data_IF_337446334710
#
_entry.id   IF_337446334710
#
_cell.length_a   1.000
_cell.length_b   1.000
_cell.length_c   1.000
_cell.angle_alpha   90.00
_cell.angle_beta   90.00
_cell.angle_gamma   90.00
#
_symmetry.space_group_name_H-M   'P 1'
#
loop_
_entity.id
_entity.type
_entity.pdbx_description
1 polymer ?
#
# COMPACT_ATOMS: atom_id res chain seq x y z
N UNK A 1 55.18 7.49 -33.39
CA UNK A 1 56.35 8.68 -33.77
C UNK A 1 55.28 9.39 -33.14
N UNK A 2 56.19 10.12 -32.09
CA UNK A 2 55.79 10.93 -30.89
C UNK A 2 54.29 11.42 -29.88
N UNK A 3 54.39 10.82 -28.61
CA UNK A 3 54.86 11.96 -27.66
C UNK A 3 53.92 13.21 -27.45
N UNK A 4 52.89 13.30 -25.98
CA UNK A 4 53.71 12.97 -24.56
C UNK A 4 53.11 13.99 -23.49
N UNK A 5 52.25 13.23 -22.72
CA UNK A 5 52.19 13.78 -21.19
C UNK A 5 51.97 15.35 -21.19
N UNK A 6 51.08 16.36 -20.14
CA UNK A 6 51.23 16.11 -18.57
C UNK A 6 50.47 16.87 -18.47
N UNK A 7 49.91 16.04 -17.01
CA UNK A 7 49.90 16.53 -15.82
C UNK A 7 49.69 18.21 -15.29
N UNK A 8 49.46 18.90 -14.18
CA UNK A 8 49.17 19.51 -13.45
C UNK A 8 48.07 20.21 -12.83
N UNK A 9 47.61 19.25 -11.09
CA UNK A 9 47.50 20.02 -9.88
C UNK A 9 46.72 21.06 -9.47
N UNK A 10 46.06 21.10 -8.03
CA UNK A 10 45.76 21.86 -7.17
C UNK A 10 44.82 23.15 -7.23
N UNK A 11 43.98 23.50 -6.14
CA UNK A 11 43.77 22.78 -4.54
C UNK A 11 42.97 24.01 -4.22
N UNK A 12 42.55 23.76 -2.50
CA UNK A 12 42.74 24.85 -1.95
C UNK A 12 40.18 25.46 -2.08
N UNK A 13 39.25 25.68 -1.31
CA UNK A 13 39.18 25.22 0.21
C UNK A 13 38.01 24.67 1.12
N UNK A 14 38.27 24.33 1.91
CA UNK A 14 36.92 23.64 2.59
C UNK A 14 36.90 24.72 3.60
N UNK A 15 35.30 25.24 4.42
CA UNK A 15 35.34 26.00 5.24
C UNK A 15 35.24 24.82 6.27
N UNK A 16 36.10 25.48 7.34
CA UNK A 16 36.02 24.99 8.82
C UNK A 16 35.49 25.90 9.87
N UNK A 17 34.31 25.13 10.36
CA UNK A 17 33.37 25.85 11.34
C UNK A 17 33.90 25.47 12.54
N UNK A 18 33.86 26.06 13.46
CA UNK A 18 34.37 25.58 15.06
C UNK A 18 33.52 25.59 16.09
N UNK A 19 32.69 25.03 16.83
CA UNK A 19 32.57 25.07 18.41
C UNK A 19 31.86 26.09 19.01
N UNK A 20 30.68 25.72 19.70
CA UNK A 20 30.63 26.26 20.94
C UNK A 20 29.40 24.88 21.67
N UNK A 21 29.58 24.52 22.71
CA UNK A 21 28.91 23.61 23.82
C UNK A 21 27.63 24.71 24.66
N UNK A 22 26.39 24.29 24.99
CA UNK A 22 25.73 24.55 26.21
C UNK A 22 24.22 24.57 26.54
N UNK A 23 24.03 23.29 26.86
CA UNK A 23 23.12 23.02 28.12
C UNK A 23 21.49 23.81 28.01
N UNK A 24 20.71 23.21 28.27
CA UNK A 24 19.42 23.47 29.09
C UNK A 24 18.81 22.32 28.83
N UNK A 25 18.58 21.96 30.35
CA UNK A 25 17.86 21.07 30.82
C UNK A 25 16.48 21.53 31.16
N UNK A 26 15.16 21.01 30.97
CA UNK A 26 14.00 20.85 32.05
C UNK A 26 13.07 20.52 30.78
N UNK A 27 11.96 19.28 31.27
CA UNK A 27 12.21 18.92 32.98
C UNK A 27 9.96 19.13 33.13
N UNK A 28 9.82 18.03 32.19
CA UNK A 28 8.43 17.93 32.53
C UNK A 28 7.59 16.55 32.54
N UNK A 29 7.39 16.03 33.27
CA UNK A 29 6.89 14.32 33.53
C UNK A 29 5.57 14.47 33.73
N UNK A 30 4.61 13.50 33.02
CA UNK A 30 3.34 12.98 33.39
C UNK A 30 2.62 13.02 32.34
N UNK A 31 1.84 12.18 31.59
CA UNK A 31 1.57 10.75 32.22
C UNK A 31 1.37 9.80 31.16
N UNK A 32 1.87 8.50 31.44
CA UNK A 32 1.76 7.34 30.67
C UNK A 32 -0.15 7.08 30.76
N UNK A 33 -0.52 7.14 29.26
CA UNK A 33 -1.83 6.81 29.63
C UNK A 33 -1.48 4.53 28.73
N UNK A 34 -1.82 3.75 28.96
CA UNK A 34 -1.69 2.65 28.84
C UNK A 34 -2.74 2.40 28.05
N UNK A 35 -2.44 2.50 26.38
CA UNK A 35 -3.55 1.81 25.72
C UNK A 35 -3.72 0.42 25.42
N UNK A 36 -4.34 0.17 26.45
CA UNK A 36 -4.78 -1.45 26.72
C UNK A 36 -4.47 -1.86 25.06
N UNK A 37 -5.10 -3.34 24.31
CA UNK A 37 -5.06 -3.78 23.45
C UNK A 37 -6.41 -4.54 23.18
N UNK A 38 -7.25 -3.51 22.80
CA UNK A 38 -9.39 -3.58 22.50
C UNK A 38 -9.47 -2.35 22.14
N UNK A 39 -8.78 -1.79 20.84
CA UNK A 39 -9.69 -0.37 20.35
C UNK A 39 -10.10 -1.13 18.81
N UNK A 40 -11.05 -2.00 18.80
CA UNK A 40 -12.19 -2.05 18.15
C UNK A 40 -13.02 -1.33 18.10
N UNK A 41 -12.66 0.17 16.81
CA UNK A 41 -14.03 1.15 16.81
C UNK A 41 -14.75 0.18 15.41
N UNK A 42 -16.28 -0.04 15.91
CA UNK A 42 -17.33 -0.78 14.98
C UNK A 42 -17.58 0.50 14.34
N UNK A 43 -17.14 0.53 13.11
CA UNK A 43 -18.07 1.30 11.85
C UNK A 43 -18.80 0.30 11.31
N UNK A 44 -20.10 0.87 11.33
CA UNK A 44 -21.15 -0.02 10.63
C UNK A 44 -21.65 0.57 9.18
N UNK A 45 -21.69 -0.48 8.85
CA UNK A 45 -22.08 -0.22 7.29
C UNK A 45 -21.29 0.24 6.06
N UNK A 46 -20.74 -0.82 5.28
CA UNK A 46 -21.01 -0.88 3.84
C UNK A 46 -20.35 -2.58 3.82
N UNK A 47 -21.49 -3.38 3.70
CA UNK A 47 -21.58 -4.36 3.83
C UNK A 47 -21.11 -5.33 5.45
N UNK A 48 -22.94 -6.05 5.78
CA UNK A 48 -22.11 -6.72 6.58
C UNK A 48 -21.27 -8.09 6.61
N UNK A 49 -20.66 -8.23 7.40
CA UNK A 49 -19.88 -9.81 7.10
C UNK A 49 -20.78 -11.10 6.79
N UNK A 50 -22.32 -10.75 7.35
CA UNK A 50 -22.92 -11.97 5.82
C UNK A 50 -23.21 -11.64 4.40
N UNK A 51 -23.08 -10.35 4.43
CA UNK A 51 -23.13 -9.78 2.53
C UNK A 51 -22.09 -10.83 2.12
N UNK A 52 -20.83 -10.78 2.68
CA UNK A 52 -19.40 -11.22 2.06
C UNK A 52 -19.69 -12.89 2.56
N UNK A 53 -20.09 -13.27 3.08
CA UNK A 53 -20.22 -14.89 2.99
C UNK A 53 -20.99 -15.33 2.09
N UNK A 54 -21.94 -14.85 1.36
CA UNK A 54 -22.62 -15.28 0.55
C UNK A 54 -22.26 -15.02 -0.69
N UNK A 55 -21.00 -13.98 -1.33
CA UNK A 55 -20.13 -13.85 -2.14
C UNK A 55 -18.74 -14.75 -2.42
N UNK A 56 -18.71 -15.96 -1.22
CA UNK A 56 -17.64 -16.68 -0.71
C UNK A 56 -18.00 -18.14 -1.65
N UNK A 57 -19.48 -17.84 -2.36
CA UNK A 57 -19.87 -19.28 -2.85
C UNK A 57 -19.03 -20.58 -3.55
N UNK A 58 -18.32 -19.84 -4.13
CA UNK A 58 -17.54 -20.88 -5.08
C UNK A 58 -16.13 -21.39 -3.56
N UNK A 59 -16.32 -23.04 -4.02
CA UNK A 59 -15.52 -23.68 -3.15
C UNK A 59 -14.02 -23.40 -3.60
N UNK A 60 -13.82 -22.72 -4.15
CA UNK A 60 -12.02 -22.37 -4.76
C UNK A 60 -11.56 -21.32 -3.81
N UNK A 61 -12.70 -20.21 -3.45
CA UNK A 61 -12.60 -19.36 -2.93
C UNK A 61 -12.76 -19.38 -1.41
N UNK A 62 -13.36 -20.50 -0.99
CA UNK A 62 -13.62 -20.52 0.24
C UNK A 62 -12.22 -21.21 0.68
N UNK A 63 -11.64 -22.36 -0.45
CA UNK A 63 -10.16 -23.26 0.05
C UNK A 63 -8.86 -21.99 -0.28
N UNK A 64 -8.94 -21.11 -0.40
CA UNK A 64 -8.15 -20.04 -0.94
C UNK A 64 -8.06 -18.85 0.85
N UNK A 65 -9.10 -18.48 1.09
CA UNK A 65 -9.28 -18.37 2.16
C UNK A 65 -9.08 -19.05 3.16
N UNK A 66 -9.15 -20.20 3.69
CA UNK A 66 -8.99 -20.98 4.91
C UNK A 66 -7.43 -21.23 4.56
N UNK A 67 -6.44 -21.94 3.46
CA UNK A 67 -5.34 -21.73 3.34
C UNK A 67 -4.60 -20.63 3.29
N UNK A 68 -4.79 -19.46 2.74
CA UNK A 68 -4.29 -18.34 3.25
C UNK A 68 -4.90 -17.51 4.35
N UNK A 69 -5.17 -18.35 5.66
CA UNK A 69 -6.06 -17.22 6.49
C UNK A 69 -6.17 -15.97 6.55
N UNK A 70 -6.92 -15.74 5.45
CA UNK A 70 -7.49 -14.33 4.50
C UNK A 70 -9.03 -13.92 5.49
N UNK A 71 -8.87 -12.65 6.33
CA UNK A 71 -9.63 -12.13 6.59
C UNK A 71 -10.89 -10.83 5.89
N UNK A 72 -11.79 -10.48 6.32
CA UNK A 72 -12.52 -9.65 5.18
C UNK A 72 -12.06 -8.36 5.45
N UNK A 73 -11.79 -7.89 4.35
CA UNK A 73 -11.39 -6.19 4.34
C UNK A 73 -12.28 -5.25 4.46
N UNK A 74 -12.57 -3.90 4.98
CA UNK A 74 -12.79 -2.80 5.06
C UNK A 74 -13.20 -2.45 3.85
N UNK A 75 -12.79 -2.54 2.19
CA UNK A 75 -13.10 -1.83 1.23
C UNK A 75 -14.00 -2.90 -0.09
N UNK A 76 -13.99 -4.01 1.15
CA UNK A 76 -14.29 -5.36 0.45
C UNK A 76 -13.27 -6.62 -0.05
N UNK A 77 -13.80 -7.18 -0.60
CA UNK A 77 -12.69 -8.44 -0.23
C UNK A 77 -12.28 -8.98 0.81
N UNK A 78 -10.96 -10.21 0.30
CA UNK A 78 -10.78 -10.72 1.61
C UNK A 78 -8.96 -10.23 1.49
N UNK A 79 -8.25 -9.97 2.94
CA UNK A 79 -6.75 -9.91 2.70
C UNK A 79 -5.66 -10.35 3.69
N UNK A 80 -4.63 -10.51 4.00
CA UNK A 80 -3.86 -10.61 5.22
C UNK A 80 -2.90 -10.29 5.16
N UNK A 81 -2.09 -9.53 5.89
CA UNK A 81 -0.82 -9.49 6.00
C UNK A 81 0.11 -9.93 6.17
N UNK A 82 1.48 -10.29 5.13
CA UNK A 82 1.99 -11.83 4.71
C UNK A 82 3.37 -11.25 5.44
N UNK A 83 3.99 -9.81 5.72
CA UNK A 83 5.14 -9.82 5.92
C UNK A 83 5.35 -8.18 6.18
N UNK A 84 5.75 -7.42 7.17
CA UNK A 84 5.95 -6.16 7.62
C UNK A 84 7.42 -6.15 7.94
N UNK A 85 8.76 -5.36 7.17
CA UNK A 85 9.92 -4.61 7.35
C UNK A 85 10.24 -5.02 8.86
N UNK A 86 11.36 -5.54 9.23
CA UNK A 86 11.60 -5.27 10.42
C UNK A 86 12.46 -3.48 10.46
N UNK A 87 12.70 -3.42 9.24
CA UNK A 87 13.45 -1.86 9.50
C UNK A 87 12.30 -0.56 9.11
N UNK A 88 12.46 0.21 9.84
CA UNK A 88 12.30 1.28 10.25
C UNK A 88 12.65 2.54 9.55
N UNK A 89 12.08 3.49 9.03
CA UNK A 89 12.06 4.71 8.31
C UNK A 89 11.57 5.67 9.07
N UNK A 90 12.75 6.42 9.89
CA UNK A 90 12.05 7.62 10.83
C UNK A 90 11.18 8.77 9.93
N UNK A 91 10.04 9.39 10.23
CA UNK A 91 9.70 10.28 9.91
C UNK A 91 9.89 11.76 9.26
N UNK A 92 11.10 11.81 9.79
CA UNK A 92 11.89 12.86 9.43
C UNK A 92 12.87 12.47 8.10
N UNK A 93 12.67 11.23 7.12
CA UNK A 93 13.82 11.19 6.65
C UNK A 93 12.21 10.57 5.31
N UNK A 94 10.63 10.70 5.73
CA UNK A 94 9.75 10.29 5.08
C UNK A 94 9.09 11.71 4.27
N UNK A 95 8.42 11.84 2.79
CA UNK A 95 7.71 12.88 2.39
C UNK A 95 7.11 13.51 3.63
N UNK A 96 6.79 14.90 3.28
CA UNK A 96 5.89 15.49 3.66
C UNK A 96 4.54 14.96 4.19
N UNK A 97 3.82 14.88 5.32
CA UNK A 97 2.84 14.55 5.52
C UNK A 97 2.49 13.14 6.38
N UNK A 98 3.27 12.30 6.25
CA UNK A 98 3.39 11.18 7.48
C UNK A 98 3.21 11.44 8.51
N UNK A 99 2.18 10.71 9.56
CA UNK A 99 2.06 11.10 10.78
C UNK A 99 3.48 10.24 12.06
N UNK A 100 3.44 9.75 11.43
CA UNK A 100 4.65 8.90 12.20
C UNK A 100 5.71 8.21 11.25
N UNK A 101 6.21 7.55 11.98
CA UNK A 101 7.60 6.67 11.49
C UNK A 101 6.56 5.48 10.57
N UNK A 102 7.14 4.61 9.55
CA UNK A 102 6.80 3.67 8.51
C UNK A 102 7.50 2.89 8.42
N UNK A 103 7.18 1.42 8.73
CA UNK A 103 8.65 0.39 8.10
C UNK A 103 9.12 0.80 6.14
N UNK A 104 9.63 -0.13 6.00
CA UNK A 104 10.41 0.05 4.38
C UNK A 104 9.25 -0.11 3.71
N UNK A 105 8.83 -1.40 3.72
CA UNK A 105 7.20 -1.83 3.13
C UNK A 105 6.65 -2.70 3.94
N UNK A 106 5.43 -3.38 3.42
CA UNK A 106 4.40 -4.17 4.24
C UNK A 106 4.04 -5.33 2.64
N UNK A 107 3.38 -5.78 2.86
CA UNK A 107 3.43 -6.98 1.80
C UNK A 107 1.64 -7.93 2.23
N UNK A 108 0.95 -7.61 1.18
CA UNK A 108 -0.30 -8.39 1.68
C UNK A 108 -0.73 -9.33 0.60
N UNK A 109 -1.55 -10.73 0.81
CA UNK A 109 -2.62 -10.94 -0.18
C UNK A 109 -3.63 -10.34 0.10
N UNK A 110 -4.28 -10.14 -1.13
CA UNK A 110 -6.09 -9.91 -1.33
C UNK A 110 -6.80 -10.24 -2.13
N UNK A 111 -7.41 -10.94 -2.25
CA UNK A 111 -8.61 -12.16 -2.74
C UNK A 111 -10.35 -11.35 -3.03
N UNK A 112 -10.43 -11.56 -4.34
CA UNK A 112 -11.40 -10.18 -4.64
C UNK A 112 -12.26 -11.56 -5.61
N UNK A 113 -13.85 -12.41 -5.01
CA UNK A 113 -14.40 -13.01 -5.86
C UNK A 113 -15.13 -11.88 -6.87
N UNK A 114 -15.74 -12.28 -7.99
CA UNK A 114 -16.57 -11.91 -9.21
C UNK A 114 -17.61 -10.86 -7.93
N UNK A 115 -18.20 -9.92 -8.68
CA UNK A 115 -19.08 -9.38 -8.34
C UNK A 115 -18.79 -8.49 -7.01
N UNK A 116 -17.70 -8.62 -6.57
CA UNK A 116 -16.80 -8.29 -4.91
C UNK A 116 -16.28 -7.12 -5.67
N UNK A 117 -16.31 -5.83 -5.39
CA UNK A 117 -15.28 -4.54 -5.98
C UNK A 117 -14.26 -3.97 -4.71
N UNK A 118 -13.49 -3.65 -4.60
CA UNK A 118 -12.13 -3.16 -3.55
C UNK A 118 -12.89 -1.32 -4.14
N UNK A 119 -13.84 -1.28 -3.68
CA UNK A 119 -14.27 0.19 -2.94
C UNK A 119 -13.40 1.17 -3.43
N UNK A 120 -13.81 2.39 -3.78
CA UNK A 120 -12.88 3.64 -4.23
C UNK A 120 -12.19 3.88 -2.84
N UNK A 121 -10.83 3.92 -2.49
CA UNK A 121 -9.58 4.39 -1.72
C UNK A 121 -8.69 4.95 -2.19
N UNK A 122 -7.96 5.35 -0.84
CA UNK A 122 -6.47 5.76 -1.16
C UNK A 122 -5.59 5.46 -0.54
N UNK A 123 -4.26 5.07 -0.90
CA UNK A 123 -3.09 5.15 0.43
C UNK A 123 -2.06 6.21 -0.03
N UNK A 124 -1.55 6.53 1.16
CA UNK A 124 -0.63 7.81 0.97
C UNK A 124 0.47 7.11 -0.04
N UNK A 125 1.17 5.98 0.08
CA UNK A 125 1.94 5.72 -0.46
C UNK A 125 2.04 5.15 -1.75
N UNK A 126 3.29 4.91 -2.09
CA UNK A 126 3.29 3.95 -3.41
C UNK A 126 2.49 2.19 -3.09
N UNK A 127 1.56 2.03 -4.23
CA UNK A 127 1.09 0.25 -3.88
C UNK A 127 1.14 -0.20 -5.52
N UNK A 128 2.44 -1.21 -5.30
CA UNK A 128 1.91 -2.75 -5.93
C UNK A 128 1.18 -3.62 -5.89
N UNK A 129 0.87 -3.91 -7.57
CA UNK A 129 -0.60 -4.66 -7.42
C UNK A 129 -0.13 -5.83 -8.48
N UNK A 130 0.67 -7.30 -7.99
CA UNK A 130 0.98 -8.31 -8.50
C UNK A 130 0.03 -9.39 -8.83
N UNK A 131 -0.28 -9.84 -9.76
CA UNK A 131 -1.27 -10.75 -10.17
C UNK A 131 -0.76 -11.85 -9.73
N UNK A 132 -1.34 -13.23 -8.83
CA UNK A 132 -0.83 -13.93 -8.46
C UNK A 132 -1.75 -15.88 -9.24
N UNK A 133 -3.09 -15.37 -9.37
CA UNK A 133 -4.15 -16.45 -9.60
C UNK A 133 -5.03 -16.19 -10.13
N UNK A 134 -5.88 -17.02 -10.84
CA UNK A 134 -7.47 -16.36 -11.22
C UNK A 134 -7.50 -15.71 -12.58
N UNK A 135 -8.37 -15.16 -12.56
CA UNK A 135 -9.45 -13.88 -13.75
C UNK A 135 -8.32 -12.49 -13.16
N UNK A 136 -8.33 -12.07 -15.00
CA UNK A 136 -7.80 -10.87 -14.90
C UNK A 136 -8.33 -10.00 -13.77
N UNK A 137 -7.77 -8.74 -13.63
CA UNK A 137 -8.31 -7.72 -12.42
C UNK A 137 -8.40 -6.69 -13.30
N UNK A 138 -9.47 -5.79 -13.06
CA UNK A 138 -9.47 -4.60 -13.59
C UNK A 138 -9.16 -3.74 -12.20
N UNK A 139 -7.89 -3.13 -12.38
CA UNK A 139 -7.65 -1.81 -11.44
C UNK A 139 -7.64 -0.25 -12.18
N UNK A 140 -8.51 0.21 -11.38
CA UNK A 140 -8.96 1.78 -12.18
C UNK A 140 -7.95 2.63 -10.78
N UNK A 141 -7.69 3.60 -11.58
CA UNK A 141 -6.84 4.72 -10.94
C UNK A 141 -6.70 5.97 -11.42
N UNK A 142 -6.72 6.79 -10.39
CA UNK A 142 -6.79 8.64 -10.49
C UNK A 142 -6.56 9.80 -9.46
N UNK A 143 -5.97 10.80 -10.15
CA UNK A 143 -5.86 11.94 -9.46
C UNK A 143 -6.83 12.19 -7.98
N UNK A 144 -7.72 11.82 -8.69
CA UNK A 144 -9.53 12.45 -8.06
C UNK A 144 -10.24 11.45 -7.71
N UNK A 145 -11.22 11.75 -6.92
CA UNK A 145 -12.39 10.77 -6.63
C UNK A 145 -12.88 10.30 -8.16
N UNK A 146 -13.54 11.33 -9.05
CA UNK A 146 -14.28 11.14 -10.23
C UNK A 146 -12.78 10.28 -10.90
N UNK A 147 -14.15 8.80 -10.76
CA UNK A 147 -13.55 8.12 -11.68
C UNK A 147 -14.02 7.85 -13.35
N UNK A 148 -14.89 8.68 -13.48
CA UNK A 148 -15.62 9.26 -14.68
C UNK A 148 -14.95 10.32 -15.77
N UNK A 149 -14.11 10.69 -14.93
CA UNK A 149 -12.83 11.57 -15.77
C UNK A 149 -12.48 10.82 -16.75
N UNK A 150 -12.40 11.31 -18.02
CA UNK A 150 -11.22 10.90 -19.02
C UNK A 150 -9.61 10.92 -18.51
N UNK A 151 -9.03 11.23 -17.62
CA UNK A 151 -7.96 10.64 -16.61
C UNK A 151 -8.15 9.97 -15.88
N UNK A 152 -9.17 9.04 -15.57
CA UNK A 152 -9.02 7.34 -14.89
C UNK A 152 -7.92 6.86 -15.96
N UNK A 153 -6.74 6.10 -15.44
CA UNK A 153 -6.05 5.26 -15.83
C UNK A 153 -6.90 3.79 -15.47
N UNK A 154 -7.23 3.05 -16.66
CA UNK A 154 -7.46 1.69 -16.72
C UNK A 154 -6.40 0.77 -16.49
N UNK A 155 -6.23 -0.19 -15.72
CA UNK A 155 -4.98 -1.64 -16.02
C UNK A 155 -5.95 -2.68 -15.38
N UNK A 156 -5.46 -3.73 -16.70
CA UNK A 156 -5.86 -5.15 -16.72
C UNK A 156 -4.39 -5.84 -16.23
N UNK A 157 -5.18 -6.51 -14.62
CA UNK A 157 -3.58 -7.45 -14.43
C UNK A 157 -4.00 -9.00 -14.54
N UNK A 158 -3.50 -9.39 -15.30
CA UNK A 158 -3.66 -11.36 -15.32
C UNK A 158 -2.51 -11.50 -16.15
N UNK A 159 -3.64 -13.04 -17.14
CA UNK A 159 -2.41 -13.66 -18.11
C UNK A 159 -3.06 -13.84 -19.33
N UNK A 160 -4.45 -12.51 -19.29
CA UNK A 160 -5.20 -12.38 -20.44
C UNK A 160 -4.18 -11.88 -21.78
N UNK A 161 -4.83 -12.06 -22.58
CA UNK A 161 -4.01 -10.76 -23.59
C UNK A 161 -3.91 -9.84 -23.13
N UNK A 162 -2.88 -8.83 -23.41
CA UNK A 162 -2.65 -7.40 -23.19
C UNK A 162 -2.58 -7.08 -21.80
N UNK A 163 -2.74 -8.17 -20.86
CA UNK A 163 -2.54 -7.71 -19.10
C UNK A 163 -1.38 -7.31 -18.97
N UNK A 164 -1.16 -7.31 -18.04
CA UNK A 164 0.47 -6.51 -17.44
C UNK A 164 0.19 -8.08 -16.10
N UNK A 165 1.26 -8.37 -15.60
CA UNK A 165 1.24 -9.21 -14.06
C UNK A 165 1.53 -8.46 -12.80
N UNK A 166 1.85 -6.92 -12.82
CA UNK A 166 2.04 -5.72 -12.13
C UNK A 166 1.91 -4.68 -12.45
N UNK A 167 1.32 -4.15 -12.11
CA UNK A 167 1.06 -2.62 -11.92
C UNK A 167 1.56 -1.58 -10.93
N UNK A 168 1.23 -0.10 -10.98
CA UNK A 168 1.54 0.64 -9.42
C UNK A 168 0.78 1.86 -9.80
N UNK A 169 -0.19 1.57 -8.49
CA UNK A 169 -0.54 3.31 -8.25
C UNK A 169 0.31 3.89 -7.78
N UNK A 170 0.18 5.32 -7.77
CA UNK A 170 1.19 6.42 -7.37
C UNK A 170 0.83 6.63 -6.17
N UNK A 171 1.72 7.42 -4.98
CA UNK A 171 1.19 8.09 -3.74
C UNK A 171 0.10 8.49 -3.99
N UNK A 172 -0.89 8.45 -3.30
CA UNK A 172 -2.25 9.43 -2.57
C UNK A 172 -3.14 9.69 -3.95
N UNK A 173 -3.29 8.87 -4.99
CA UNK A 173 -3.90 8.47 -5.70
C UNK A 173 -5.14 7.23 -5.77
N UNK A 174 -6.18 8.09 -6.00
CA UNK A 174 -7.76 7.00 -5.74
C UNK A 174 -7.54 5.80 -6.68
N UNK A 175 -7.93 4.51 -6.25
CA UNK A 175 -7.80 3.57 -6.75
C UNK A 175 -9.37 2.52 -6.24
N UNK A 176 -9.17 1.37 -7.60
CA UNK A 176 -10.29 0.52 -7.45
C UNK A 176 -10.60 -0.40 -8.02
N UNK A 177 -11.00 -1.88 -7.39
CA UNK A 177 -10.47 -2.84 -8.23
C UNK A 177 -11.51 -3.95 -8.31
N UNK A 178 -11.83 -4.78 -9.52
CA UNK A 178 -12.53 -5.56 -9.48
C UNK A 178 -12.05 -6.81 -10.44
N UNK A 179 -12.42 -8.10 -10.39
CA UNK A 179 -12.21 -9.40 -11.49
C UNK A 179 -12.79 -8.59 -12.72
N UNK A 180 -12.16 -8.66 -13.85
CA UNK A 180 -13.12 -8.63 -15.29
C UNK A 180 -14.27 -9.68 -15.73
N UNK A 181 -13.78 -10.74 -14.83
CA UNK A 181 -14.56 -11.85 -14.70
C UNK A 181 -14.12 -13.33 -15.79
N UNK A 182 -14.10 -14.31 -15.53
CA UNK A 182 -13.99 -15.57 -16.47
C UNK A 182 -14.16 -16.73 -15.30
N UNK A 183 -13.07 -17.96 -16.66
CA UNK A 183 -13.59 -19.25 -15.55
C UNK A 183 -13.40 -19.69 -14.30
N UNK A 184 -12.19 -18.42 -13.43
CA UNK A 184 -11.80 -18.95 -12.08
C UNK A 184 -12.91 -18.15 -11.17
N UNK A 185 -13.92 -17.07 -11.69
CA UNK A 185 -14.41 -16.73 -10.56
C UNK A 185 -13.87 -15.90 -9.58
N UNK A 186 -12.87 -15.41 -9.51
CA UNK A 186 -12.08 -14.60 -8.90
C UNK A 186 -11.01 -14.20 -9.19
N UNK A 187 -10.19 -13.15 -8.44
CA UNK A 187 -9.06 -12.81 -9.02
C UNK A 187 -8.03 -12.50 -7.56
N UNK A 188 -6.85 -13.44 -7.45
CA UNK A 188 -5.99 -13.52 -6.42
C UNK A 188 -5.06 -12.63 -6.59
N UNK A 189 -4.39 -11.44 -5.83
CA UNK A 189 -3.28 -10.77 -6.00
C UNK A 189 -2.52 -10.25 -4.88
N UNK A 190 -1.27 -10.39 -4.81
CA UNK A 190 -0.38 -9.42 -3.83
C UNK A 190 -0.14 -7.96 -4.47
N UNK A 191 -0.40 -6.88 -2.63
CA UNK A 191 -0.30 -6.07 -2.58
C UNK A 191 0.81 -5.60 -2.36
N UNK A 192 1.73 -4.55 -2.63
CA UNK A 192 3.40 -4.42 -1.59
C UNK A 192 2.90 -2.45 -1.49
N UNK A 193 3.03 -2.09 -0.38
CA UNK A 193 2.95 -0.48 -0.34
C UNK A 193 4.57 -0.48 0.25
N UNK A 194 5.01 0.58 -0.20
CA UNK A 194 6.11 1.41 -0.09
C UNK A 194 6.25 2.84 -0.11
N UNK A 195 6.66 3.57 1.65
CA UNK A 195 6.50 3.00 2.38
C UNK A 195 5.59 2.05 3.13
N UNK A 196 5.64 1.67 4.38
CA UNK A 196 4.90 0.25 4.77
C UNK A 196 3.25 0.73 5.07
N UNK A 197 2.17 0.29 4.74
CA UNK A 197 0.76 0.27 4.98
C UNK A 197 0.82 0.92 6.54
N UNK A 198 -0.61 2.19 6.74
CA UNK A 198 -0.34 1.95 8.65
C UNK A 198 -1.90 2.03 7.93
N UNK A 199 -2.82 2.51 8.66
CA UNK A 199 -4.71 2.39 8.46
C UNK A 199 -4.89 3.99 8.42
N UNK A 200 -3.96 4.86 9.31
CA UNK A 200 -3.91 6.03 9.58
C UNK A 200 -3.39 6.76 7.89
N UNK A 201 -2.49 6.21 6.96
CA UNK A 201 -2.52 6.81 5.38
C UNK A 201 -3.55 6.48 4.66
N UNK A 202 -5.26 5.09 4.80
CA UNK A 202 -5.82 4.83 4.33
C UNK A 202 -7.13 5.95 4.89
N UNK A 203 -7.76 5.88 3.30
CA UNK A 203 -8.53 7.01 3.00
C UNK A 203 -9.90 6.51 2.45
N UNK A 204 -11.28 6.28 2.44
CA UNK A 204 -12.51 5.61 1.42
C UNK A 204 -13.52 6.81 1.27
N UNK A 205 -13.53 6.72 0.40
CA UNK A 205 -15.26 7.43 -0.51
C UNK A 205 -16.07 7.05 0.57
N UNK A 206 -16.99 7.66 1.44
CA UNK A 206 -18.12 7.29 2.14
C UNK A 206 -18.86 6.81 1.79
#
# INVERSE_FOLDING_TARGET
MRRSDERSRRGHDGPVCGGRRAAGASGSSCARRDLGPDGALSARSGHSVTELQGLSTLPVVRALIDRLELIAHPEGGWYREVWRSPLVLPRDALPTGYPGDRRVMTSIYYLLPVGVRSRLHRVRSEELWLHHQGDDLLLEISETQDMAADTALAVRLGQGEGAALQAVVPPGHWQSAAPAGGEFGYALVGCVVAPGFEFEDFEMVR
#
